data_IF_912738861932
#
_entry.id   IF_912738861932
#
_cell.length_a   1.000
_cell.length_b   1.000
_cell.length_c   1.000
_cell.angle_alpha   90.00
_cell.angle_beta   90.00
_cell.angle_gamma   90.00
#
_symmetry.space_group_name_H-M   'P 1'
#
loop_
_entity.id
_entity.type
_entity.pdbx_description
1 polymer ?
#
# COMPACT_ATOMS: atom_id res chain seq x y z
N UNK A 1 -64.28 10.55 -1.94
CA UNK A 1 -63.48 10.84 -1.05
C UNK A 1 -61.89 10.49 -0.45
N UNK A 2 -61.01 10.10 -1.68
CA UNK A 2 -59.99 9.28 -1.50
C UNK A 2 -58.76 9.96 -0.46
N UNK A 3 -58.51 9.46 0.54
CA UNK A 3 -57.34 10.32 1.25
C UNK A 3 -56.35 9.04 1.11
N UNK A 4 -55.09 10.04 0.17
CA UNK A 4 -53.75 9.30 -0.03
C UNK A 4 -53.23 9.61 1.28
N UNK A 5 -52.30 8.49 1.94
CA UNK A 5 -51.90 8.57 2.93
C UNK A 5 -50.51 9.01 3.01
N UNK A 6 -49.67 9.72 3.41
CA UNK A 6 -48.07 10.41 3.37
C UNK A 6 -47.07 9.38 3.32
N UNK A 7 -46.54 9.13 1.82
CA UNK A 7 -45.31 8.45 1.80
C UNK A 7 -44.54 8.34 3.32
N UNK A 8 -43.75 7.52 4.23
CA UNK A 8 -42.93 7.57 4.81
C UNK A 8 -41.74 7.84 4.56
N UNK A 9 -40.69 8.78 4.74
CA UNK A 9 -39.93 9.50 4.51
C UNK A 9 -39.02 8.61 5.16
N UNK A 10 -38.08 7.92 4.32
CA UNK A 10 -37.11 6.60 4.81
C UNK A 10 -36.41 7.68 5.63
N UNK A 11 -35.98 7.86 6.64
CA UNK A 11 -34.98 8.55 7.47
C UNK A 11 -33.51 7.77 7.15
N UNK A 12 -32.87 8.39 6.03
CA UNK A 12 -31.50 8.06 5.86
C UNK A 12 -30.13 8.04 6.57
N UNK A 13 -30.44 7.40 7.42
CA UNK A 13 -29.11 7.98 8.68
C UNK A 13 -27.75 7.73 8.35
N UNK A 14 -26.89 8.62 8.17
CA UNK A 14 -25.47 8.71 8.16
C UNK A 14 -24.97 7.28 8.16
N UNK A 15 -25.34 6.27 8.70
CA UNK A 15 -24.78 4.55 8.66
C UNK A 15 -25.30 4.26 7.19
N UNK A 16 -26.21 4.51 6.56
CA UNK A 16 -26.71 4.10 5.15
C UNK A 16 -25.74 4.71 4.19
N UNK A 17 -25.35 6.23 4.04
CA UNK A 17 -25.02 6.86 3.52
C UNK A 17 -23.41 6.08 3.07
N UNK A 18 -22.58 5.78 4.07
CA UNK A 18 -21.13 5.37 4.10
C UNK A 18 -21.18 3.96 3.37
N UNK A 19 -22.22 2.91 3.53
CA UNK A 19 -22.29 1.78 2.99
C UNK A 19 -23.05 1.47 1.76
N UNK A 20 -23.59 2.62 1.39
CA UNK A 20 -24.15 2.60 -0.11
C UNK A 20 -23.17 3.55 -1.10
N UNK A 21 -22.09 4.58 -0.45
CA UNK A 21 -21.11 4.79 -1.29
C UNK A 21 -19.88 3.81 -1.87
N UNK A 22 -19.61 2.78 -0.76
CA UNK A 22 -18.48 1.43 -1.54
C UNK A 22 -19.46 0.79 -2.32
N UNK A 23 -21.14 0.22 -1.77
CA UNK A 23 -21.85 -0.28 -2.37
C UNK A 23 -21.57 0.36 -3.94
N UNK A 24 -21.94 1.42 -4.66
CA UNK A 24 -21.54 2.00 -5.31
C UNK A 24 -20.52 2.03 -6.47
N UNK A 25 -19.29 2.28 -5.62
CA UNK A 25 -17.56 1.82 -6.10
C UNK A 25 -17.74 0.74 -6.65
N UNK A 26 -18.34 -0.09 -6.03
CA UNK A 26 -18.10 -1.73 -6.16
C UNK A 26 -18.90 -2.01 -7.33
N UNK A 27 -20.14 -1.88 -7.23
CA UNK A 27 -21.34 -2.30 -8.51
C UNK A 27 -20.34 -1.70 -9.73
N UNK A 28 -19.31 -0.51 -9.69
CA UNK A 28 -18.79 -0.21 -11.22
C UNK A 28 -17.72 -0.80 -11.34
N UNK A 29 -17.30 -1.83 -10.75
CA UNK A 29 -16.38 -2.81 -10.88
C UNK A 29 -16.68 -3.68 -12.11
N UNK A 30 -15.18 -3.82 -12.93
CA UNK A 30 -15.82 -4.83 -13.78
C UNK A 30 -15.82 -6.25 -13.50
N UNK A 31 -15.52 -6.82 -12.53
CA UNK A 31 -15.31 -7.96 -11.77
C UNK A 31 -15.18 -7.93 -10.50
N UNK A 32 -16.07 -9.14 -10.15
CA UNK A 32 -15.80 -9.38 -8.48
C UNK A 32 -14.03 -9.17 -8.07
N UNK A 33 -12.95 -9.56 -8.57
CA UNK A 33 -11.82 -9.78 -8.08
C UNK A 33 -11.01 -8.11 -8.03
N UNK A 34 -11.66 -6.91 -9.05
CA UNK A 34 -11.28 -5.63 -9.00
C UNK A 34 -12.59 -4.79 -7.80
N UNK A 35 -14.19 -5.39 -7.76
CA UNK A 35 -14.74 -5.23 -6.77
C UNK A 35 -14.06 -5.02 -5.00
N UNK A 36 -13.02 -6.26 -5.10
CA UNK A 36 -12.79 -6.36 -3.32
C UNK A 36 -11.20 -5.56 -3.33
N UNK A 37 -10.70 -5.69 -4.49
CA UNK A 37 -9.73 -4.33 -4.42
C UNK A 37 -10.32 -3.10 -4.50
N UNK A 38 -11.47 -2.40 -4.68
CA UNK A 38 -11.87 -1.14 -4.42
C UNK A 38 -12.51 -0.94 -3.01
N UNK A 39 -13.15 -2.27 -2.73
CA UNK A 39 -13.69 -2.62 -0.87
C UNK A 39 -12.58 -2.46 0.02
N UNK A 40 -11.19 -2.47 -0.37
CA UNK A 40 -10.51 -2.67 0.44
C UNK A 40 -9.69 -1.57 0.24
N UNK A 41 -9.40 -0.83 -0.66
CA UNK A 41 -8.80 0.88 -0.97
C UNK A 41 -9.60 1.27 -0.06
N UNK A 42 -11.24 1.98 -0.33
CA UNK A 42 -11.77 2.19 0.71
C UNK A 42 -11.26 2.47 1.85
N UNK A 43 -11.78 1.18 2.69
CA UNK A 43 -11.61 0.68 3.85
C UNK A 43 -9.86 1.11 4.31
N UNK A 44 -9.11 1.17 3.10
CA UNK A 44 -7.78 1.61 3.72
C UNK A 44 -7.77 3.05 4.04
N UNK A 45 -8.56 3.56 3.48
CA UNK A 45 -9.06 4.86 3.43
C UNK A 45 -9.17 5.81 4.77
N UNK A 46 -10.43 5.31 5.10
CA UNK A 46 -11.18 5.06 6.33
C UNK A 46 -10.53 5.17 7.56
N UNK A 47 -9.04 3.66 7.26
CA UNK A 47 -8.45 3.52 8.69
C UNK A 47 -7.51 4.61 8.84
N UNK A 48 -6.57 4.88 7.66
CA UNK A 48 -6.06 6.04 7.55
C UNK A 48 -6.70 7.55 7.65
N UNK A 49 -7.62 7.61 7.88
CA UNK A 49 -8.09 8.84 8.48
C UNK A 49 -8.80 8.53 9.49
N UNK A 50 -8.68 7.66 10.67
CA UNK A 50 -9.03 7.43 11.78
C UNK A 50 -7.64 7.18 12.43
N UNK A 51 -6.72 7.12 12.08
CA UNK A 51 -5.38 6.89 11.91
C UNK A 51 -5.09 8.32 12.41
N UNK A 52 -4.78 9.31 10.97
CA UNK A 52 -5.13 10.38 11.51
C UNK A 52 -5.68 11.60 12.60
N UNK A 53 -6.56 11.10 12.81
CA UNK A 53 -7.68 11.50 13.77
C UNK A 53 -6.79 11.74 15.19
N UNK A 54 -6.42 10.30 15.51
CA UNK A 54 -5.38 9.91 16.70
C UNK A 54 -4.48 10.21 16.63
N UNK A 55 -3.51 10.85 16.15
CA UNK A 55 -2.48 11.59 15.53
C UNK A 55 -1.41 10.17 15.51
N UNK A 56 -2.00 9.82 14.91
CA UNK A 56 -0.97 7.91 14.71
C UNK A 56 0.12 8.96 13.47
N UNK A 57 -0.18 9.50 12.83
CA UNK A 57 0.80 10.41 11.58
C UNK A 57 1.91 11.15 12.65
N UNK A 58 1.86 11.45 13.88
CA UNK A 58 3.31 12.14 14.48
C UNK A 58 4.24 10.86 14.78
N UNK A 59 4.21 10.12 15.29
CA UNK A 59 4.89 9.04 15.95
C UNK A 59 5.29 7.66 14.30
N UNK A 60 4.46 8.39 13.23
CA UNK A 60 4.36 7.03 12.34
C UNK A 60 4.93 7.67 10.95
N UNK A 61 5.50 6.61 10.15
CA UNK A 61 6.05 7.39 8.57
C UNK A 61 4.83 6.43 8.26
N UNK A 62 4.04 6.51 6.80
CA UNK A 62 3.19 5.76 5.88
C UNK A 62 4.51 5.18 4.95
N UNK A 63 4.59 3.38 4.47
CA UNK A 63 5.66 3.20 3.73
C UNK A 63 5.40 2.36 2.83
N UNK A 64 5.56 1.04 1.79
CA UNK A 64 5.06 0.36 1.20
C UNK A 64 4.47 0.62 -0.09
N UNK A 65 3.12 -0.42 -0.59
CA UNK A 65 2.92 -0.09 -1.74
C UNK A 65 1.46 0.27 -1.89
N UNK A 66 1.15 0.32 -0.29
CA UNK A 66 -0.19 1.08 -0.36
C UNK A 66 0.01 2.81 -0.29
N UNK A 67 1.47 2.89 0.52
CA UNK A 67 2.13 4.40 0.21
C UNK A 67 2.14 5.01 -1.13
N UNK A 68 2.71 3.88 -1.80
CA UNK A 68 2.39 4.38 -3.63
C UNK A 68 1.15 4.98 -4.24
N UNK A 69 0.24 3.65 -3.67
CA UNK A 69 -0.93 3.97 -4.31
C UNK A 69 -1.67 4.82 -3.95
N UNK A 70 -1.40 5.56 -2.84
CA UNK A 70 -2.15 6.67 -2.20
C UNK A 70 -1.77 7.77 -2.62
N UNK A 71 -0.08 7.75 -2.58
CA UNK A 71 0.65 9.36 -2.38
C UNK A 71 1.20 9.42 -3.94
N UNK A 72 1.42 8.15 -4.85
CA UNK A 72 1.67 8.55 -6.43
C UNK A 72 0.59 7.91 -7.83
N UNK A 73 -0.74 7.46 -7.19
CA UNK A 73 -1.86 6.65 -7.99
C UNK A 73 -0.84 5.44 -8.84
N UNK A 74 -0.19 4.69 -8.20
CA UNK A 74 0.21 3.76 -8.91
C UNK A 74 -1.18 2.83 -9.48
N UNK A 75 -0.87 2.50 -10.41
CA UNK A 75 -1.43 1.15 -11.52
C UNK A 75 -1.75 -0.04 -10.90
N UNK A 76 -1.79 -0.14 -9.51
CA UNK A 76 -1.80 -1.39 -8.71
C UNK A 76 -2.17 -1.20 -7.44
N UNK A 77 -3.53 -1.90 -6.98
CA UNK A 77 -3.80 -1.98 -5.62
C UNK A 77 -2.79 -2.58 -4.74
N UNK A 78 -3.11 -2.24 -3.49
CA UNK A 78 -2.34 -3.45 -2.63
C UNK A 78 -3.19 -3.28 -1.09
N UNK A 79 -2.66 -4.50 -0.02
CA UNK A 79 -3.39 -5.17 0.68
C UNK A 79 -2.80 -4.24 2.15
N UNK A 80 -1.69 -4.35 2.09
CA UNK A 80 -1.49 -4.12 3.63
C UNK A 80 -1.37 -2.35 4.17
N UNK A 81 -1.44 -1.91 5.01
CA UNK A 81 -1.27 -0.65 5.37
C UNK A 81 0.42 -0.69 6.32
N UNK A 82 1.16 -0.23 5.72
CA UNK A 82 2.75 -0.51 6.44
C UNK A 82 3.14 0.82 7.14
N UNK A 83 3.68 0.90 8.44
CA UNK A 83 4.08 1.79 8.93
C UNK A 83 5.81 1.74 9.77
N UNK A 84 6.79 2.65 9.74
CA UNK A 84 7.85 2.90 10.44
C UNK A 84 7.45 4.15 11.50
N UNK A 85 8.08 3.11 12.65
CA UNK A 85 7.99 4.15 13.90
C UNK A 85 9.22 5.44 14.26
N UNK A 86 9.26 6.47 13.16
CA UNK A 86 9.94 7.18 12.56
C UNK A 86 9.67 8.30 13.64
N UNK A 87 8.63 8.84 14.03
CA UNK A 87 8.86 10.06 15.52
C UNK A 87 8.99 9.60 16.35
N UNK A 88 8.07 10.59 17.40
CA UNK A 88 7.88 10.48 18.86
C UNK A 88 7.70 9.64 19.33
N UNK A 89 8.45 8.12 19.88
CA UNK A 89 7.82 6.95 20.21
C UNK A 89 6.73 7.05 21.56
N UNK A 90 6.76 7.88 22.80
CA UNK A 90 6.41 8.18 23.49
C UNK A 90 4.58 8.60 23.26
N UNK A 91 4.08 8.97 21.86
CA UNK A 91 3.11 8.70 21.16
C UNK A 91 2.76 7.89 20.63
N UNK A 92 2.89 6.84 20.77
CA UNK A 92 3.12 5.76 20.33
C UNK A 92 2.24 4.84 20.86
N UNK A 93 0.37 4.60 20.23
CA UNK A 93 -0.32 3.58 21.47
C UNK A 93 -0.87 3.15 20.31
N UNK A 94 -0.14 1.34 19.67
CA UNK A 94 -1.09 0.73 18.85
C UNK A 94 -2.39 0.36 19.39
N UNK A 95 -2.62 -0.31 20.05
CA UNK A 95 -3.79 -0.74 20.91
C UNK A 95 -5.18 0.86 21.40
N UNK A 96 -4.62 1.52 21.18
CA UNK A 96 -5.30 2.81 21.46
C UNK A 96 -6.06 3.20 19.75
N UNK A 97 -4.65 3.02 18.81
CA UNK A 97 -5.26 3.26 17.44
C UNK A 97 -6.15 2.25 17.18
N UNK A 98 -5.84 1.29 17.49
CA UNK A 98 -7.13 0.29 17.09
C UNK A 98 -8.64 -0.02 17.73
N UNK A 99 -8.01 0.69 19.27
CA UNK A 99 -9.47 0.63 19.51
C UNK A 99 -10.68 2.17 18.88
N UNK A 100 -9.85 2.91 18.29
CA UNK A 100 -10.42 3.83 17.76
C UNK A 100 -10.95 3.77 16.55
N UNK A 101 -10.25 2.85 15.70
CA UNK A 101 -11.09 2.40 14.69
C UNK A 101 -12.11 1.87 14.34
N UNK A 102 -12.23 0.77 15.56
CA UNK A 102 -13.08 -0.43 16.17
C UNK A 102 -14.63 0.43 16.17
N UNK A 103 -14.39 1.34 17.04
CA UNK A 103 -14.84 2.52 17.64
C UNK A 103 -15.64 3.38 16.38
N UNK A 104 -15.15 3.76 15.79
CA UNK A 104 -15.56 4.62 14.52
C UNK A 104 -16.28 3.32 13.30
N UNK A 105 -16.00 2.44 12.71
CA UNK A 105 -16.84 1.54 12.00
C UNK A 105 -17.60 1.13 12.52
N UNK A 106 -17.45 0.61 13.48
CA UNK A 106 -19.13 -0.25 14.49
C UNK A 106 -20.15 0.90 14.54
N UNK A 107 -19.92 2.31 14.77
CA UNK A 107 -20.56 3.11 14.90
C UNK A 107 -21.35 3.57 13.45
N UNK A 108 -20.48 3.02 12.54
CA UNK A 108 -21.03 3.68 10.94
C UNK A 108 -21.74 2.13 10.81
N UNK A 109 -21.63 1.10 11.16
CA UNK A 109 -22.36 -0.11 11.55
C UNK A 109 -22.46 -1.26 10.58
N UNK A 110 -20.87 -1.08 10.54
CA UNK A 110 -19.77 -2.27 9.87
C UNK A 110 -19.60 -3.44 11.01
N UNK A 111 -19.69 -4.50 10.78
CA UNK A 111 -19.57 -5.84 11.75
C UNK A 111 -18.22 -5.96 11.42
N UNK A 112 -16.94 -5.78 12.61
CA UNK A 112 -15.65 -6.08 12.40
C UNK A 112 -15.17 -7.08 13.32
N UNK A 113 -14.07 -6.79 13.27
CA UNK A 113 -12.92 -7.68 14.53
C UNK A 113 -11.43 -7.55 14.21
N UNK A 114 -11.31 -7.26 15.29
CA UNK A 114 -9.60 -6.89 15.08
C UNK A 114 -8.68 -8.00 16.06
N UNK A 115 -8.07 -8.44 15.22
CA UNK A 115 -6.52 -9.34 16.04
C UNK A 115 -5.11 -9.06 16.07
N UNK A 116 -4.76 -8.82 17.14
CA UNK A 116 -3.68 -7.77 17.50
C UNK A 116 -2.55 -9.06 17.86
N UNK A 117 -1.35 -8.99 17.26
CA UNK A 117 -0.07 -9.24 17.40
C UNK A 117 0.82 -8.44 17.71
N UNK A 118 1.04 -7.73 18.98
CA UNK A 118 2.11 -6.40 19.26
C UNK A 118 3.34 -6.87 19.92
N UNK A 119 3.31 -8.50 20.00
CA UNK A 119 4.44 -8.84 21.43
C UNK A 119 5.52 -8.72 20.14
N UNK A 120 5.90 -8.87 18.90
CA UNK A 120 7.19 -9.06 18.12
C UNK A 120 7.62 -7.14 18.11
N UNK A 121 8.76 -7.30 17.94
CA UNK A 121 9.26 -6.33 16.66
C UNK A 121 8.40 -5.20 15.86
N UNK A 122 8.02 -6.20 15.11
CA UNK A 122 6.73 -5.55 14.05
C UNK A 122 5.54 -6.16 14.95
N UNK A 123 4.73 -4.50 15.40
CA UNK A 123 3.19 -4.95 15.54
C UNK A 123 2.32 -5.38 14.89
N UNK A 124 1.53 -6.07 14.23
CA UNK A 124 0.75 -6.38 13.31
C UNK A 124 -1.06 -6.49 13.66
N UNK A 125 -1.74 -6.13 13.11
CA UNK A 125 -3.11 -5.95 13.35
C UNK A 125 -4.17 -6.66 11.89
N UNK A 126 -4.75 -7.56 11.91
CA UNK A 126 -6.00 -7.79 11.01
C UNK A 126 -7.01 -7.19 11.24
N UNK A 127 -7.47 -5.84 10.76
CA UNK A 127 -8.93 -5.87 11.04
C UNK A 127 -10.17 -5.93 9.92
N UNK A 128 -10.61 -7.08 10.18
CA UNK A 128 -11.44 -7.94 9.41
C UNK A 128 -13.13 -7.61 9.44
N UNK A 129 -13.43 -7.70 8.38
CA UNK A 129 -15.04 -7.30 7.79
C UNK A 129 -15.56 -8.61 7.50
N UNK A 130 -16.19 -9.45 8.48
CA UNK A 130 -17.21 -10.87 8.14
C UNK A 130 -18.14 -10.03 7.04
N UNK A 131 -19.12 -10.77 6.71
CA UNK A 131 -19.89 -10.81 5.93
C UNK A 131 -19.71 -9.53 4.71
N UNK A 132 -18.95 -8.68 4.94
CA UNK A 132 -18.71 -7.48 3.96
C UNK A 132 -19.17 -7.95 2.67
N UNK A 133 -17.86 -8.93 2.50
CA UNK A 133 -18.32 -9.23 1.13
C UNK A 133 -19.45 -9.95 0.22
N UNK A 134 -20.15 -10.77 0.92
CA UNK A 134 -21.35 -11.00 0.81
C UNK A 134 -22.34 -10.20 0.36
N UNK A 135 -22.58 -8.97 1.41
CA UNK A 135 -23.33 -7.68 1.69
C UNK A 135 -23.57 -6.77 0.34
N UNK A 136 -21.55 -6.70 -0.41
CA UNK A 136 -21.25 -6.49 -1.45
C UNK A 136 -21.78 -6.82 -2.88
N UNK A 137 -21.90 -8.22 -2.70
CA UNK A 137 -22.33 -9.06 -3.80
C UNK A 137 -21.16 -9.54 -4.40
N UNK A 138 -19.84 -9.41 -3.43
CA UNK A 138 -18.84 -9.57 -3.78
C UNK A 138 -18.91 -11.15 -3.65
N UNK A 139 -18.84 -11.66 -2.82
CA UNK A 139 -19.09 -13.44 -2.76
C UNK A 139 -20.28 -13.89 -2.42
N UNK A 140 -20.40 -15.34 -2.97
CA UNK A 140 -21.76 -15.82 -2.99
C UNK A 140 -21.93 -16.69 -1.03
N UNK A 141 -20.67 -16.36 -0.49
CA UNK A 141 -20.13 -17.09 0.88
C UNK A 141 -20.03 -15.86 2.12
N UNK A 142 -20.98 -16.07 2.80
CA UNK A 142 -21.12 -15.25 4.05
C UNK A 142 -19.84 -15.22 5.17
N UNK A 143 -19.48 -16.12 5.36
CA UNK A 143 -18.22 -16.39 6.03
C UNK A 143 -17.11 -16.10 5.43
N UNK A 144 -16.84 -15.46 4.08
CA UNK A 144 -15.59 -15.26 3.76
C UNK A 144 -15.29 -13.63 4.11
N UNK A 145 -13.99 -13.19 4.41
CA UNK A 145 -13.74 -12.47 5.37
C UNK A 145 -12.55 -11.78 4.64
N UNK A 146 -13.41 -9.91 4.28
CA UNK A 146 -12.38 -9.17 3.85
C UNK A 146 -11.38 -8.67 5.27
N UNK A 147 -10.19 -8.13 4.79
CA UNK A 147 -9.38 -7.76 5.69
C UNK A 147 -8.15 -6.96 5.53
N UNK A 148 -7.81 -5.88 6.24
CA UNK A 148 -7.05 -5.04 6.01
C UNK A 148 -5.88 -5.19 7.44
N UNK A 149 -4.56 -5.91 7.15
CA UNK A 149 -3.58 -5.55 7.78
C UNK A 149 -2.89 -4.27 8.00
N UNK A 150 -2.48 -3.49 9.27
CA UNK A 150 -1.80 -3.40 9.60
C UNK A 150 -0.10 -3.41 10.48
N UNK A 151 0.62 -2.96 9.31
CA UNK A 151 1.90 -3.58 10.30
C UNK A 151 2.92 -2.15 10.64
N UNK A 152 3.44 -1.79 11.72
CA UNK A 152 4.26 -1.12 12.36
C UNK A 152 5.59 -1.71 13.14
N UNK A 153 6.62 -1.36 11.99
CA UNK A 153 7.86 -1.56 12.12
C UNK A 153 8.19 -0.38 13.35
N UNK A 154 8.77 -0.71 14.78
CA UNK A 154 9.14 -0.43 15.71
C UNK A 154 10.38 -0.27 15.95
N UNK A 155 11.24 -0.36 15.25
CA UNK A 155 12.65 -0.48 15.06
C UNK A 155 13.29 -0.59 13.72
N UNK A 156 12.46 0.46 12.96
CA UNK A 156 12.59 0.44 11.48
C UNK A 156 14.61 1.00 11.56
N UNK A 157 15.19 0.09 10.39
CA UNK A 157 16.35 0.98 9.81
C UNK A 157 16.45 2.44 10.02
N UNK A 158 17.44 3.05 10.19
CA UNK A 158 17.84 4.22 10.13
C UNK A 158 18.34 4.96 9.00
N UNK A 159 18.12 6.49 8.93
CA UNK A 159 17.96 6.89 7.80
C UNK A 159 17.05 7.40 7.13
N UNK A 160 16.05 6.81 7.14
CA UNK A 160 14.58 7.50 5.69
C UNK A 160 14.47 9.26 6.38
N UNK A 161 14.28 9.52 4.65
CA UNK A 161 13.92 10.98 4.97
C UNK A 161 12.00 10.73 4.97
N UNK A 162 11.79 11.66 5.60
CA UNK A 162 10.89 12.11 5.84
C UNK A 162 9.54 13.09 5.27
N UNK A 163 8.68 13.02 4.69
CA UNK A 163 7.35 14.23 4.13
C UNK A 163 6.13 13.99 4.84
N UNK A 164 5.66 15.09 4.03
CA UNK A 164 4.27 15.34 4.51
C UNK A 164 3.52 15.50 3.32
N UNK A 165 2.82 15.19 2.78
CA UNK A 165 1.54 15.15 1.78
C UNK A 165 -0.21 14.98 1.98
N UNK A 166 -0.89 16.10 1.20
CA UNK A 166 -2.14 15.99 1.29
C UNK A 166 -2.52 15.19 0.07
N UNK A 167 -3.67 13.92 0.09
CA UNK A 167 -4.03 13.17 -0.78
C UNK A 167 -5.92 13.11 -0.50
N UNK A 168 -6.50 13.32 -1.66
CA UNK A 168 -7.87 12.97 -2.03
C UNK A 168 -8.03 11.49 -2.46
N UNK A 169 -8.19 10.60 -1.94
CA UNK A 169 -8.92 9.23 -2.22
C UNK A 169 -9.70 8.89 -1.17
N UNK A 170 -10.53 8.63 -1.72
CA UNK A 170 -12.36 8.44 -0.92
C UNK A 170 -12.01 9.66 0.25
N UNK A 171 -11.36 9.82 1.02
CA UNK A 171 -11.17 10.95 1.97
C UNK A 171 -9.79 11.49 1.71
N UNK A 172 -10.20 13.14 2.29
CA UNK A 172 -9.07 13.95 2.43
C UNK A 172 -8.17 13.51 3.73
N UNK A 173 -6.65 12.66 3.25
CA UNK A 173 -5.61 12.49 4.38
C UNK A 173 -4.41 13.24 4.05
N UNK A 174 -4.18 13.66 5.36
CA UNK A 174 -2.83 14.55 5.39
C UNK A 174 -2.08 13.30 6.28
N UNK A 175 -1.05 12.60 5.10
CA UNK A 175 -0.12 12.05 5.52
C UNK A 175 1.72 11.93 5.82
N UNK A 176 1.75 11.97 6.66
CA UNK A 176 3.49 11.33 7.35
C UNK A 176 3.97 9.94 6.69
N UNK A 177 5.08 10.41 5.73
CA UNK A 177 5.50 8.93 4.75
C UNK A 177 7.15 9.17 4.34
N UNK A 178 7.35 8.23 4.52
CA UNK A 178 8.88 7.81 3.87
C UNK A 178 8.78 8.93 2.32
N UNK A 179 10.15 9.43 2.17
CA UNK A 179 10.19 10.36 0.92
C UNK A 179 10.18 9.45 0.16
N UNK A 180 10.31 9.78 -1.19
CA UNK A 180 10.60 9.18 -3.00
C UNK A 180 11.79 8.00 -2.52
N UNK A 181 13.04 8.67 -2.41
CA UNK A 181 13.80 8.19 -2.39
C UNK A 181 13.94 6.80 -1.21
N UNK A 182 13.71 7.04 -0.14
CA UNK A 182 13.43 6.17 1.14
C UNK A 182 12.54 4.87 0.44
N UNK A 183 11.26 5.21 -0.14
CA UNK A 183 10.46 4.41 -0.62
C UNK A 183 11.18 3.46 -1.52
N UNK A 184 11.68 3.74 -2.52
CA UNK A 184 12.29 3.32 -3.55
C UNK A 184 13.29 2.04 -2.65
N UNK A 185 14.37 2.75 -1.47
CA UNK A 185 15.07 2.11 -0.89
C UNK A 185 14.61 1.00 -0.16
N UNK A 186 13.29 0.94 0.34
CA UNK A 186 12.68 -0.04 1.12
C UNK A 186 12.28 -1.26 0.22
N UNK A 187 11.84 -0.76 -1.18
CA UNK A 187 11.45 -1.93 -2.31
C UNK A 187 12.47 -2.81 -2.85
N UNK A 188 13.85 -1.60 -2.69
CA UNK A 188 15.22 -2.51 -3.32
C UNK A 188 15.42 -3.37 -1.86
N UNK A 189 15.36 -3.47 -0.77
CA UNK A 189 15.59 -3.97 0.63
C UNK A 189 14.53 -5.37 -0.12
N UNK A 190 13.18 -5.08 -0.26
CA UNK A 190 12.50 -6.41 -0.09
C UNK A 190 12.91 -7.14 -0.88
N UNK A 191 13.46 -6.35 -2.66
CA UNK A 191 13.47 -7.37 -3.30
C UNK A 191 14.64 -8.25 -2.93
N UNK A 192 15.93 -7.46 -2.60
CA UNK A 192 17.51 -8.14 -2.04
C UNK A 192 17.09 -9.53 -1.34
N UNK A 193 16.12 -8.98 -0.28
CA UNK A 193 16.62 -9.77 0.91
C UNK A 193 15.16 -11.18 1.28
N UNK A 194 14.35 -10.69 0.63
CA UNK A 194 12.92 -12.09 0.46
C UNK A 194 14.11 -12.87 0.10
N UNK A 195 13.09 -14.29 0.51
CA UNK A 195 13.36 -15.58 -0.15
C UNK A 195 13.67 -15.84 -1.69
N UNK A 196 11.88 -15.47 -1.87
CA UNK A 196 11.50 -15.39 -3.03
C UNK A 196 11.23 -14.15 -3.69
N UNK A 197 11.00 -13.61 -4.88
CA UNK A 197 10.93 -12.18 -5.73
C UNK A 197 9.08 -12.33 -5.68
N UNK A 198 8.60 -11.47 -5.31
CA UNK A 198 7.04 -11.12 -5.61
C UNK A 198 7.04 -10.03 -6.56
N UNK A 199 5.90 -10.40 -7.59
CA UNK A 199 5.72 -9.97 -8.71
C UNK A 199 4.96 -8.50 -8.22
N UNK A 200 4.68 -8.38 -7.40
CA UNK A 200 3.89 -7.23 -7.15
C UNK A 200 5.37 -6.00 -6.42
N UNK A 201 6.66 -6.47 -5.96
CA UNK A 201 7.92 -5.77 -5.70
C UNK A 201 8.31 -5.42 -6.85
N UNK A 202 8.81 -6.43 -7.93
CA UNK A 202 9.07 -6.08 -9.16
C UNK A 202 8.25 -5.11 -10.45
N UNK A 203 7.06 -5.31 -10.07
CA UNK A 203 5.93 -4.27 -10.68
C UNK A 203 6.64 -2.81 -10.45
N UNK A 204 6.72 -2.61 -8.96
CA UNK A 204 6.50 -1.43 -8.23
C UNK A 204 8.14 -0.91 -8.55
N UNK A 205 9.00 -1.69 -8.61
CA UNK A 205 10.49 -1.90 -9.22
C UNK A 205 10.25 -0.64 -10.88
N UNK A 206 9.40 -1.62 -11.63
CA UNK A 206 9.59 -1.16 -13.01
C UNK A 206 8.99 0.47 -12.88
N UNK A 207 7.87 0.18 -12.30
CA UNK A 207 7.19 1.52 -12.31
C UNK A 207 8.00 2.55 -11.75
N UNK A 208 8.48 2.82 -10.66
CA UNK A 208 9.85 3.30 -10.00
C UNK A 208 10.75 4.23 -10.84
N UNK A 209 11.51 2.69 -11.64
CA UNK A 209 12.51 3.13 -12.73
C UNK A 209 12.01 3.42 -13.90
N UNK A 210 10.90 3.41 -14.05
CA UNK A 210 10.00 4.12 -15.57
C UNK A 210 9.78 5.74 -15.48
N UNK A 211 9.52 6.17 -13.73
CA UNK A 211 9.40 7.38 -13.97
C UNK A 211 10.38 8.42 -13.77
N UNK A 212 10.63 9.48 -14.70
CA UNK A 212 11.25 9.96 -15.01
C UNK A 212 12.20 11.15 -14.27
N UNK A 213 11.33 11.32 -13.17
CA UNK A 213 11.52 12.33 -12.11
C UNK A 213 12.01 11.68 -10.93
N UNK A 214 11.93 10.69 -10.43
CA UNK A 214 12.05 9.57 -9.53
C UNK A 214 13.49 10.15 -9.06
N UNK A 215 13.53 10.30 -7.34
CA UNK A 215 15.02 10.19 -7.35
C UNK A 215 15.87 8.97 -7.29
N UNK A 216 17.23 8.70 -7.24
CA UNK A 216 17.84 7.74 -6.66
C UNK A 216 17.51 7.19 -5.75
N UNK A 217 17.60 5.73 -4.87
CA UNK A 217 17.34 5.08 -3.78
C UNK A 217 18.24 5.79 -2.79
N UNK A 218 17.64 6.15 -1.64
CA UNK A 218 18.24 6.73 0.09
C UNK A 218 19.09 5.63 0.33
N UNK A 219 20.64 5.61 0.01
CA UNK A 219 21.18 4.26 0.15
C UNK A 219 22.00 4.45 1.41
N UNK A 220 21.74 5.10 2.62
CA UNK A 220 21.61 5.24 4.21
C UNK A 220 20.39 4.72 4.13
N UNK A 221 19.34 4.49 4.19
CA UNK A 221 18.64 3.55 4.59
C UNK A 221 18.67 2.45 4.11
N UNK A 222 18.91 2.38 2.64
CA UNK A 222 18.91 0.74 1.94
C UNK A 222 20.10 -0.14 2.65
N UNK A 223 21.29 0.53 2.52
CA UNK A 223 22.41 -0.24 3.21
C UNK A 223 22.20 -0.76 5.08
N UNK A 224 21.44 0.41 5.83
CA UNK A 224 21.16 0.55 7.05
C UNK A 224 20.13 -1.38 7.13
N UNK A 225 18.80 -0.88 5.86
CA UNK A 225 17.81 -2.17 6.21
C UNK A 225 18.75 -3.34 6.09
N UNK A 226 19.80 -3.41 4.86
CA UNK A 226 20.60 -4.75 4.65
C UNK A 226 21.28 -5.24 6.05
N UNK A 227 21.90 -4.55 6.68
CA UNK A 227 23.05 -4.35 7.85
C UNK A 227 22.11 -5.69 8.70
N UNK A 228 20.67 -4.58 9.04
CA UNK A 228 19.64 -5.57 10.23
C UNK A 228 19.09 -6.38 9.91
N UNK A 229 19.31 -7.01 8.36
CA UNK A 229 18.08 -8.36 7.82
C UNK A 229 19.86 -9.58 7.81
N UNK A 230 20.87 -8.64 8.23
CA UNK A 230 21.77 -9.82 7.58
C UNK A 230 22.53 -9.76 6.84
N UNK A 231 22.70 -9.20 5.31
CA UNK A 231 22.55 -9.26 4.05
C UNK A 231 24.38 -9.06 4.22
N UNK A 232 24.80 -10.49 3.47
CA UNK A 232 26.50 -10.83 3.02
C UNK A 232 26.92 -9.95 1.89
N UNK A 233 26.08 -9.26 1.02
CA UNK A 233 26.64 -8.77 -0.20
C UNK A 233 27.52 -7.42 -0.41
N UNK A 234 28.15 -6.84 1.29
CA UNK A 234 28.74 -5.52 0.98
C UNK A 234 27.96 -4.41 0.98
N UNK A 235 28.35 -3.40 1.20
CA UNK A 235 27.67 -1.85 1.44
C UNK A 235 27.31 -1.81 -0.23
N UNK A 236 26.24 -0.77 -0.44
CA UNK A 236 25.48 -0.81 -1.88
C UNK A 236 25.87 0.76 -1.77
N UNK A 237 26.64 1.39 -2.89
CA UNK A 237 26.83 2.27 -3.54
C UNK A 237 26.15 2.32 -4.36
N UNK A 238 26.19 3.92 -5.62
CA UNK A 238 25.16 4.81 -6.71
C UNK A 238 25.75 3.46 -7.83
N UNK A 239 27.05 2.86 -7.79
CA UNK A 239 27.55 2.49 -9.16
C UNK A 239 26.71 0.66 -8.64
N UNK A 240 26.95 0.06 -7.71
CA UNK A 240 26.92 -0.98 -6.82
C UNK A 240 25.13 -1.78 -6.95
N UNK A 241 24.51 -0.83 -6.43
CA UNK A 241 23.05 -1.04 -6.19
C UNK A 241 21.94 -1.82 -7.30
N UNK A 242 22.23 -0.92 -8.29
CA UNK A 242 21.86 -1.74 -9.83
C UNK A 242 22.18 -3.50 -9.84
N UNK A 243 23.43 -3.04 -10.00
CA UNK A 243 24.41 -4.62 -10.40
C UNK A 243 23.94 -5.61 -9.54
N UNK A 244 23.69 -5.79 -7.77
CA UNK A 244 22.87 -5.95 -6.89
C UNK A 244 21.65 -6.38 -7.60
N UNK A 245 20.51 -5.49 -7.62
CA UNK A 245 19.13 -5.85 -8.13
C UNK A 245 19.47 -6.76 -9.75
N UNK A 246 19.79 -6.55 -10.43
CA UNK A 246 20.00 -7.33 -11.83
C UNK A 246 20.49 -8.49 -11.55
N UNK A 247 21.50 -9.15 -10.55
CA UNK A 247 22.26 -10.18 -10.29
C UNK A 247 20.90 -11.06 -9.45
N UNK A 248 20.12 -10.40 -8.66
CA UNK A 248 18.72 -10.67 -8.24
C UNK A 248 17.50 -10.87 -9.13
N UNK A 249 17.53 -10.03 -10.00
CA UNK A 249 16.54 -10.25 -11.23
C UNK A 249 16.89 -11.50 -11.92
N UNK A 250 17.83 -12.75 -11.84
CA UNK A 250 18.18 -13.57 -12.63
C UNK A 250 17.32 -14.60 -12.24
N UNK A 251 17.08 -14.58 -11.03
CA UNK A 251 16.61 -15.79 -10.37
C UNK A 251 15.02 -15.74 -10.73
N UNK A 252 14.42 -14.89 -11.03
CA UNK A 252 12.91 -14.43 -10.96
C UNK A 252 12.25 -15.79 -11.95
N UNK A 253 11.20 -16.39 -11.62
CA UNK A 253 10.57 -16.76 -12.21
C UNK A 253 9.18 -16.10 -12.87
N UNK A 254 9.51 -15.20 -14.27
CA UNK A 254 8.95 -13.98 -14.44
C UNK A 254 7.18 -14.58 -14.77
N UNK A 255 6.81 -15.87 -15.15
CA UNK A 255 5.74 -16.30 -15.64
C UNK A 255 4.55 -15.99 -13.75
N UNK A 256 5.42 -16.61 -12.97
CA UNK A 256 4.73 -16.32 -11.74
C UNK A 256 4.97 -15.14 -11.02
N UNK A 257 5.62 -14.03 -11.56
CA UNK A 257 5.57 -12.71 -10.73
C UNK A 257 4.31 -12.09 -11.99
N UNK A 258 4.24 -12.33 -13.31
CA UNK A 258 3.12 -11.71 -14.46
C UNK A 258 1.42 -12.46 -13.21
N UNK A 259 1.63 -13.40 -12.96
CA UNK A 259 0.49 -14.09 -11.95
C UNK A 259 0.17 -13.67 -10.84
N UNK A 260 1.21 -13.17 -10.29
CA UNK A 260 1.32 -12.84 -8.66
C UNK A 260 0.37 -10.94 -8.66
N UNK A 261 0.71 -10.42 -9.91
CA UNK A 261 0.74 -9.06 -10.01
C UNK A 261 -0.60 -8.33 -10.46
N UNK A 262 -1.22 -9.74 -11.53
CA UNK A 262 -2.06 -9.73 -12.12
C UNK A 262 -3.39 -9.13 -11.71
N UNK A 263 -4.07 -9.80 -10.56
CA UNK A 263 -5.62 -9.43 -9.66
C UNK A 263 -5.02 -8.31 -9.17
N UNK A 264 -4.07 -7.67 -9.14
CA UNK A 264 -4.01 -6.09 -8.18
C UNK A 264 -3.84 -5.21 -9.61
N UNK A 265 -3.67 -5.74 -10.79
CA UNK A 265 -3.92 -4.32 -11.51
C UNK A 265 -5.19 -3.70 -11.73
N UNK A 266 -4.82 -1.96 -12.18
CA UNK A 266 -6.28 -1.55 -12.73
C UNK A 266 -6.61 -1.89 -13.64
N UNK A 267 -8.21 -2.33 -14.02
CA UNK A 267 -8.40 -2.40 -15.38
C UNK A 267 -8.04 -1.96 -16.61
N UNK A 268 -7.43 -2.86 -17.63
CA UNK A 268 -6.92 -2.02 -18.74
C UNK A 268 -5.45 -2.08 -18.67
N UNK A 269 -4.67 -2.26 -17.66
CA UNK A 269 -3.49 -1.73 -17.34
C UNK A 269 -3.06 -3.39 -18.11
N UNK A 270 -1.69 -3.21 -18.84
CA UNK A 270 -0.71 -4.38 -19.10
C UNK A 270 0.30 -5.08 -18.34
N UNK A 271 -0.53 -6.60 -17.93
CA UNK A 271 0.71 -7.55 -17.01
C UNK A 271 1.47 -7.46 -17.59
N UNK A 272 1.88 -8.03 -18.68
CA UNK A 272 2.98 -8.45 -20.47
C UNK A 272 4.09 -7.46 -20.08
N UNK A 273 3.78 -5.96 -19.33
CA UNK A 273 5.27 -5.12 -19.58
C UNK A 273 5.97 -5.31 -18.22
N UNK A 274 5.49 -6.29 -17.17
CA UNK A 274 6.40 -6.93 -16.15
C UNK A 274 7.60 -7.77 -17.21
N UNK A 275 8.16 -7.45 -17.51
CA UNK A 275 9.37 -8.58 -18.66
C UNK A 275 10.69 -8.18 -18.05
N UNK A 276 11.10 -9.32 -18.31
CA UNK A 276 12.52 -9.00 -18.16
C UNK A 276 13.27 -8.09 -18.54
N UNK A 277 13.32 -8.26 -19.87
CA UNK A 277 13.70 -7.20 -20.87
C UNK A 277 13.57 -5.61 -20.70
N UNK A 278 12.13 -5.50 -20.28
CA UNK A 278 11.68 -3.79 -19.75
C UNK A 278 12.49 -3.36 -18.47
N UNK A 279 12.43 -4.14 -17.54
CA UNK A 279 13.28 -4.37 -16.11
C UNK A 279 14.88 -4.13 -16.22
N UNK A 280 15.46 -4.78 -17.42
CA UNK A 280 16.45 -4.27 -17.63
C UNK A 280 16.97 -3.48 -18.28
N UNK A 281 16.37 -2.74 -19.01
CA UNK A 281 16.13 -1.72 -19.75
C UNK A 281 16.20 -0.48 -18.62
N UNK A 282 15.32 -0.46 -17.82
CA UNK A 282 15.25 0.52 -16.86
C UNK A 282 16.09 0.58 -15.93
N UNK A 283 16.88 -0.50 -15.54
CA UNK A 283 17.62 -0.23 -14.82
C UNK A 283 19.04 -0.37 -15.43
N UNK A 284 19.17 -0.40 -16.90
CA UNK A 284 20.55 0.04 -17.51
C UNK A 284 20.27 1.45 -17.17
N UNK A 285 19.41 2.10 -17.10
CA UNK A 285 19.77 3.99 -17.06
C UNK A 285 19.13 4.13 -18.39
N UNK A 286 18.89 5.19 -18.70
CA UNK A 286 19.12 5.74 -19.73
C UNK A 286 20.40 6.81 -20.00
N UNK A 287 20.55 6.14 -20.75
CA UNK A 287 22.30 7.29 -21.24
C UNK A 287 21.63 8.72 -21.27
N UNK A 288 22.21 9.70 -20.79
CA UNK A 288 22.14 10.75 -20.60
C UNK A 288 22.84 10.85 -22.16
N UNK A 289 22.13 11.35 -23.12
CA UNK A 289 22.40 11.15 -24.81
C UNK A 289 23.47 12.43 -24.49
N UNK A 290 24.56 11.92 -25.14
CA UNK A 290 25.42 13.32 -25.39
C UNK A 290 24.36 14.03 -25.78
N UNK A 291 24.79 15.57 -25.91
CA UNK A 291 24.35 16.55 -26.76
C UNK A 291 25.18 16.50 -28.13
N UNK A 292 24.52 15.82 -28.86
CA UNK A 292 24.87 15.55 -30.68
C UNK A 292 26.05 16.89 -30.80
N UNK A 293 27.07 17.04 -31.14
CA UNK A 293 27.96 18.18 -31.28
C UNK A 293 27.12 18.55 -32.40
N UNK A 294 27.10 20.49 -32.47
CA UNK A 294 26.57 21.29 -33.24
C UNK A 294 28.27 20.57 -34.13
N UNK A 295 28.45 20.16 -35.54
CA UNK A 295 29.15 20.96 -36.96
C UNK A 295 29.10 21.97 -37.51
#
# INVERSE_FOLDING_TARGET
SAHRRPGASRDYGVRDVVKDYVATQVHAALNPAHGRNVAREYLQARLLGTLQRTGAMIPLAFHGGTALRFLFATQRYSEDLDFALEGVRERYDFRSYLRAIQAELQAEGYAMEVKVNDQKVVHSAFVRFPGLLYELGLSPHRDEVLAVKLEVDTNPPAGAGLETTVVRRHVILRLQHHDRASLLAGKLHAILQRPYLKGRDLYDLLWYLSALDWPPPNLVLLNSALEQTGWTGGRLDEATWRLAVAARLKEANWAQAVADVRPFLEPGVDASLLAPENLAQVLAGKDKGKPMGQE
#
